data_IF_356002822061
#
_entry.id   IF_356002822061
#
_cell.length_a   1.000
_cell.length_b   1.000
_cell.length_c   1.000
_cell.angle_alpha   90.00
_cell.angle_beta   90.00
_cell.angle_gamma   90.00
#
_symmetry.space_group_name_H-M   'P 1'
#
loop_
_entity.id
_entity.type
_entity.pdbx_description
1 polymer ?
#
# COMPACT_ATOMS: atom_id res chain seq x y z
N UNK A 1 -9.44 -13.25 3.29
CA UNK A 1 -9.74 -11.88 4.70
C UNK A 1 -9.21 -10.80 4.26
N UNK A 2 -7.59 -10.97 3.85
CA UNK A 2 -6.78 -9.54 3.96
C UNK A 2 -7.39 -8.76 2.60
N UNK A 3 -7.59 -8.90 1.73
CA UNK A 3 -7.82 -7.97 1.00
C UNK A 3 -9.02 -7.25 0.59
N UNK A 4 -10.05 -7.80 1.61
CA UNK A 4 -11.18 -6.53 2.12
C UNK A 4 -10.43 -5.43 3.25
N UNK A 5 -8.95 -5.59 3.68
CA UNK A 5 -8.77 -4.72 4.43
C UNK A 5 -8.32 -3.10 4.15
N UNK A 6 -8.43 -3.34 2.19
CA UNK A 6 -7.96 -2.33 1.54
C UNK A 6 -9.10 -1.72 1.22
N UNK A 7 -10.30 -2.24 1.71
CA UNK A 7 -11.23 -1.18 1.30
C UNK A 7 -11.27 -0.29 2.89
N UNK A 8 -10.65 0.08 3.38
CA UNK A 8 -10.40 0.88 4.67
C UNK A 8 -9.08 1.91 4.08
N UNK A 9 -8.69 1.52 3.15
CA UNK A 9 -7.39 2.56 3.06
C UNK A 9 -7.89 3.71 2.02
N UNK A 10 -8.57 3.54 1.16
CA UNK A 10 -8.99 4.44 0.11
C UNK A 10 -9.87 5.41 1.18
N UNK A 11 -11.24 5.19 1.98
CA UNK A 11 -11.71 6.48 2.25
C UNK A 11 -11.35 7.47 3.65
N UNK A 12 -11.44 8.75 3.41
CA UNK A 12 -10.61 9.57 4.53
C UNK A 12 -11.30 10.16 5.11
N UNK A 13 -12.55 9.19 6.18
CA UNK A 13 -13.21 8.99 7.23
C UNK A 13 -11.51 8.30 8.04
N UNK A 14 -11.20 7.19 7.24
CA UNK A 14 -10.41 6.88 8.14
C UNK A 14 -8.73 7.14 8.02
N UNK A 15 -8.43 8.17 7.76
CA UNK A 15 -6.80 8.55 7.55
C UNK A 15 -6.02 8.63 8.60
N UNK A 16 -7.10 8.84 9.93
CA UNK A 16 -6.27 8.63 11.58
C UNK A 16 -5.93 7.50 12.07
N UNK A 17 -6.40 6.16 11.15
CA UNK A 17 -6.09 5.09 11.28
C UNK A 17 -4.89 4.58 10.17
N UNK A 18 -5.07 5.37 9.55
CA UNK A 18 -4.12 4.77 8.02
C UNK A 18 -2.53 3.90 8.18
N UNK A 19 -1.90 4.82 9.18
CA UNK A 19 -0.45 4.03 9.69
C UNK A 19 -0.54 3.14 10.00
N UNK A 20 -1.28 2.54 11.33
CA UNK A 20 -1.08 1.47 11.41
C UNK A 20 -2.15 0.00 10.54
N UNK A 21 -2.66 0.93 9.93
CA UNK A 21 -3.98 0.13 8.57
C UNK A 21 -2.39 -0.43 7.96
N UNK A 22 -1.77 0.69 7.01
CA UNK A 22 -0.91 0.49 6.09
C UNK A 22 0.28 -0.59 6.82
N UNK A 23 0.99 -0.48 8.05
CA UNK A 23 1.71 -1.53 8.47
C UNK A 23 1.51 -3.06 8.74
N UNK A 24 0.24 -2.96 8.96
CA UNK A 24 -0.39 -4.37 9.44
C UNK A 24 -0.57 -4.79 7.63
N UNK A 25 -1.02 -4.12 6.27
CA UNK A 25 -1.05 -4.28 5.16
C UNK A 25 -0.13 -5.09 4.46
N UNK A 26 1.09 -4.33 4.77
CA UNK A 26 2.37 -4.58 4.72
C UNK A 26 3.20 -5.43 4.63
N UNK A 27 3.04 -6.08 6.25
CA UNK A 27 3.40 -7.15 6.76
C UNK A 27 2.51 -8.46 6.16
N UNK A 28 1.66 -8.38 6.48
CA UNK A 28 0.40 -9.31 5.63
C UNK A 28 0.50 -9.60 4.05
N UNK A 29 1.06 -8.52 3.30
CA UNK A 29 1.37 -8.35 1.68
C UNK A 29 2.63 -9.43 1.43
N UNK A 30 3.47 -8.90 2.81
CA UNK A 30 4.84 -9.54 2.48
C UNK A 30 4.84 -11.22 2.85
N UNK A 31 3.94 -11.38 4.00
CA UNK A 31 3.57 -12.71 4.42
C UNK A 31 3.05 -13.61 3.34
N UNK A 32 2.20 -12.99 2.49
CA UNK A 32 1.52 -14.02 1.62
C UNK A 32 2.41 -14.18 0.49
N UNK A 33 3.57 -12.76 -0.10
CA UNK A 33 3.94 -13.63 -1.01
C UNK A 33 5.56 -14.39 -0.46
N UNK A 34 5.66 -14.77 0.84
CA UNK A 34 6.38 -15.82 1.14
C UNK A 34 5.79 -17.32 1.05
N UNK A 35 4.18 -17.14 1.13
CA UNK A 35 3.57 -18.36 0.80
C UNK A 35 2.71 -18.69 -0.39
N UNK A 36 3.71 -17.67 -1.12
CA UNK A 36 3.25 -18.00 -2.48
C UNK A 36 2.48 -17.23 -3.61
N UNK A 37 2.94 -17.37 -5.11
CA UNK A 37 2.21 -16.16 -5.57
C UNK A 37 0.72 -16.12 -5.74
N UNK A 38 -0.05 -17.62 -5.87
CA UNK A 38 -1.26 -17.24 -5.24
C UNK A 38 -2.04 -16.73 -4.34
N UNK A 39 -1.32 -17.17 -3.50
CA UNK A 39 -1.84 -16.18 -1.64
C UNK A 39 -1.60 -14.97 -1.84
N UNK A 40 -0.56 -14.01 -2.73
CA UNK A 40 -0.58 -12.50 -3.22
C UNK A 40 -0.83 -11.99 -3.71
N UNK A 41 -1.71 -13.13 -4.75
CA UNK A 41 -2.58 -12.22 -5.49
C UNK A 41 -3.88 -11.51 -5.32
N UNK A 42 -3.90 -10.26 -5.57
CA UNK A 42 -5.33 -9.88 -5.00
C UNK A 42 -6.23 -9.90 -6.52
N UNK A 43 -7.25 -10.80 -6.32
CA UNK A 43 -7.97 -11.21 -7.47
C UNK A 43 -9.45 -10.19 -6.51
N UNK A 44 -9.15 -8.73 -7.50
CA UNK A 44 -9.88 -7.35 -8.06
C UNK A 44 -11.53 -7.74 -8.25
N UNK A 45 -11.25 -8.65 -9.87
CA UNK A 45 -12.50 -9.02 -10.02
C UNK A 45 -13.70 -9.91 -9.39
N UNK A 46 -13.09 -10.90 -8.48
CA UNK A 46 -13.77 -11.36 -7.70
C UNK A 46 -14.55 -10.91 -6.22
N UNK A 47 -14.35 -9.84 -5.94
CA UNK A 47 -14.39 -9.25 -4.54
C UNK A 47 -15.14 -7.40 -5.21
N UNK A 48 -16.43 -7.34 -4.73
CA UNK A 48 -17.20 -6.37 -4.98
C UNK A 48 -17.08 -5.00 -4.31
N UNK A 49 -16.49 -5.04 -3.49
CA UNK A 49 -16.10 -3.74 -2.46
C UNK A 49 -14.62 -3.56 -2.71
N UNK A 50 -13.97 -4.45 -3.09
CA UNK A 50 -12.21 -4.02 -3.16
C UNK A 50 -12.16 -2.53 -4.05
N UNK A 51 -11.21 -1.39 -3.66
CA UNK A 51 -10.80 -0.32 -4.13
C UNK A 51 -10.24 -1.12 -5.20
N UNK A 52 -10.39 -0.69 -6.92
CA UNK A 52 -9.73 -0.35 -7.94
C UNK A 52 -8.03 -0.47 -7.42
N UNK A 53 -6.94 -1.10 -8.37
CA UNK A 53 -5.67 -0.87 -8.30
C UNK A 53 -5.56 0.82 -8.14
N UNK A 54 -5.41 1.28 -9.38
CA UNK A 54 -5.93 2.84 -9.92
C UNK A 54 -6.08 3.49 -8.16
N UNK A 55 -7.09 3.44 -7.67
CA UNK A 55 -7.88 3.89 -6.46
C UNK A 55 -7.10 3.74 -5.50
N UNK A 56 -6.70 2.64 -5.02
CA UNK A 56 -5.51 2.71 -3.68
C UNK A 56 -4.17 3.47 -4.15
N UNK A 57 -3.77 3.15 -5.65
CA UNK A 57 -2.58 3.89 -5.75
C UNK A 57 -2.87 5.50 -5.77
N UNK A 58 -3.40 6.06 -6.29
CA UNK A 58 -3.76 7.34 -6.29
C UNK A 58 -3.98 7.76 -5.02
N UNK A 59 -5.23 6.91 -3.76
CA UNK A 59 -4.97 7.20 -2.26
C UNK A 59 -3.53 7.38 -1.37
N UNK A 60 -2.46 6.43 -1.87
CA UNK A 60 -1.43 6.19 -1.31
C UNK A 60 -0.54 6.91 -1.30
N UNK A 61 -0.37 7.79 -2.82
CA UNK A 61 0.23 9.01 -3.09
C UNK A 61 -0.31 9.95 -2.64
N UNK A 62 -1.59 10.69 -2.43
CA UNK A 62 -2.16 11.90 -1.74
C UNK A 62 -1.76 11.63 -0.57
N UNK A 63 -1.26 10.48 0.14
CA UNK A 63 -1.05 10.50 1.76
C UNK A 63 0.21 10.52 1.71
N UNK A 64 1.23 10.11 1.19
CA UNK A 64 2.66 10.15 1.11
C UNK A 64 3.19 11.45 0.89
N UNK A 65 2.82 12.71 0.62
CA UNK A 65 3.49 13.97 0.83
C UNK A 65 2.66 14.48 2.03
N UNK A 66 1.66 14.23 2.35
CA UNK A 66 1.05 14.45 4.06
C UNK A 66 1.92 14.96 4.90
N UNK A 67 2.20 16.38 5.56
CA UNK A 67 3.32 16.90 6.08
C UNK A 67 1.88 17.21 7.84
N UNK A 68 0.88 17.18 7.46
CA UNK A 68 0.12 17.33 8.38
C UNK A 68 -0.48 15.94 9.93
N UNK A 69 0.09 14.91 9.43
CA UNK A 69 -0.39 13.51 10.53
C UNK A 69 0.42 12.72 10.69
N UNK A 70 1.39 13.11 12.03
CA UNK A 70 1.44 12.09 12.93
C UNK A 70 2.79 11.29 11.99
N UNK A 71 4.21 12.06 11.90
CA UNK A 71 5.53 11.72 12.23
C UNK A 71 5.54 10.17 11.09
N UNK A 72 5.06 9.69 10.32
CA UNK A 72 5.68 8.44 9.78
C UNK A 72 4.34 7.94 8.73
N UNK A 73 3.05 8.36 8.68
CA UNK A 73 1.97 8.08 7.78
C UNK A 73 2.47 8.34 6.85
N UNK A 74 3.23 9.01 5.97
CA UNK A 74 3.82 8.83 4.50
C UNK A 74 4.76 7.87 4.21
N UNK A 75 5.45 7.66 5.61
CA UNK A 75 6.74 6.69 5.01
C UNK A 75 5.89 4.87 5.54
N UNK A 76 4.74 5.05 5.84
CA UNK A 76 3.74 3.49 5.81
C UNK A 76 2.88 3.43 4.74
N UNK A 77 2.48 4.71 3.78
CA UNK A 77 1.97 4.34 2.44
C UNK A 77 2.88 4.07 1.74
N UNK A 78 4.31 4.99 1.84
CA UNK A 78 5.24 4.27 0.70
C UNK A 78 5.46 2.98 0.95
N UNK A 79 5.62 2.50 2.04
CA UNK A 79 5.88 0.68 2.48
C UNK A 79 4.94 -0.04 1.68
N UNK A 80 3.94 0.47 2.03
CA UNK A 80 2.67 -0.48 1.24
C UNK A 80 2.51 -0.38 -0.16
N UNK A 81 2.67 0.79 -0.45
CA UNK A 81 2.97 0.96 -1.96
C UNK A 81 4.10 0.47 -2.99
N UNK A 82 5.00 0.27 -1.55
CA UNK A 82 6.01 -0.99 -2.27
C UNK A 82 5.49 -2.58 -2.30
N UNK A 83 4.73 -3.08 -0.62
CA UNK A 83 4.45 -3.99 -0.59
C UNK A 83 3.53 -4.78 -1.78
N UNK A 84 2.18 -3.81 -2.24
CA UNK A 84 1.59 -3.81 -3.26
C UNK A 84 1.93 -3.74 -4.71
N UNK A 85 2.80 -3.60 -5.37
CA UNK A 85 3.50 -2.94 -6.34
C UNK A 85 3.02 -4.16 -7.81
N UNK A 86 3.12 -5.79 -7.27
CA UNK A 86 2.87 -6.51 -8.42
C UNK A 86 1.62 -6.61 -8.78
N UNK A 87 0.50 -6.53 -7.12
CA UNK A 87 -0.79 -6.37 -7.20
C UNK A 87 -1.24 -5.40 -7.71
N UNK A 88 -0.05 -4.17 -8.47
CA UNK A 88 -1.09 -2.57 -8.73
C UNK A 88 -0.88 -2.75 -10.03
N UNK A 89 0.11 -3.27 -10.76
CA UNK A 89 0.86 -3.06 -12.27
C UNK A 89 2.43 -4.19 -12.65
N UNK A 90 2.81 -4.98 -13.32
CA UNK A 90 4.02 -5.55 -13.72
C UNK A 90 4.97 -4.07 -14.12
N UNK A 91 4.51 -3.12 -14.66
CA UNK A 91 5.41 -2.25 -15.35
C UNK A 91 5.60 -1.32 -14.07
N UNK A 92 4.88 -0.77 -12.67
CA UNK A 92 5.19 0.09 -11.53
C UNK A 92 6.44 -0.64 -10.77
N UNK A 93 6.39 -2.17 -10.73
CA UNK A 93 7.17 -3.26 -10.19
C UNK A 93 8.91 -2.79 -10.22
N UNK A 94 9.51 -2.76 -11.52
CA UNK A 94 10.69 -2.74 -11.28
C UNK A 94 10.95 -1.36 -10.92
N UNK A 95 10.07 -0.04 -11.11
CA UNK A 95 10.72 1.24 -10.59
C UNK A 95 10.33 1.29 -9.69
N UNK A 96 9.61 0.64 -8.69
CA UNK A 96 9.14 1.25 -7.07
C UNK A 96 9.74 0.54 -6.64
N UNK A 97 10.31 -0.70 -6.71
CA UNK A 97 11.40 -1.36 -6.16
C UNK A 97 12.99 -0.77 -5.92
N UNK A 98 13.05 0.38 -6.86
CA UNK A 98 14.04 0.86 -6.47
C UNK A 98 13.97 2.62 -6.09
N UNK A 99 12.97 3.24 -6.51
CA UNK A 99 12.59 4.39 -6.34
C UNK A 99 12.24 4.75 -4.87
N UNK A 100 11.45 4.06 -4.41
CA UNK A 100 10.46 4.06 -3.10
C UNK A 100 11.31 3.71 -1.79
N UNK A 101 12.21 3.00 -1.72
CA UNK A 101 13.84 3.19 -0.58
C UNK A 101 14.36 4.52 -0.57
N UNK A 102 14.87 4.91 -1.87
CA UNK A 102 15.66 6.36 -1.70
C UNK A 102 14.63 7.40 -1.61
N UNK A 103 13.30 7.17 -1.82
CA UNK A 103 12.33 8.26 -1.19
C UNK A 103 11.65 8.37 0.17
N UNK A 104 12.25 6.94 0.90
CA UNK A 104 12.06 6.70 1.94
C UNK A 104 13.32 7.41 3.18
N UNK A 105 14.21 6.73 2.35
CA UNK A 105 15.77 7.25 2.93
C UNK A 105 16.10 8.91 3.03
N UNK A 106 15.03 9.86 1.67
CA UNK A 106 14.81 11.08 1.70
C UNK A 106 13.89 11.73 2.86
N UNK A 107 13.19 10.90 2.97
CA UNK A 107 12.43 11.64 3.85
C UNK A 107 12.50 11.34 5.98
N UNK A 108 13.31 9.78 6.24
CA UNK A 108 13.90 9.88 7.47
C UNK A 108 14.91 10.30 7.89
N UNK A 109 15.64 11.14 6.57
CA UNK A 109 17.15 11.86 6.28
C UNK A 109 17.32 12.96 7.45
#
# INVERSE_FOLDING_TARGET
>A
LWPRLLEYVVPAQYTGTLKPLCRYLKELAEKKQQEGEEAACLHYSRQVKLPTPQGLLARLLVVAPTPYEREGTGCAALQLLKALHQNIHAAVSEMWVVKIPSLLQYIEG
#
